data_IF_206694911125
#
_entry.id   IF_206694911125
#
_cell.length_a   1.000
_cell.length_b   1.000
_cell.length_c   1.000
_cell.angle_alpha   90.00
_cell.angle_beta   90.00
_cell.angle_gamma   90.00
#
_symmetry.space_group_name_H-M   'P 1'
#
loop_
_entity.id
_entity.type
_entity.pdbx_description
1 polymer ?
#
# COMPACT_ATOMS: atom_id res chain seq x y z
N UNK A 1 -4.80 -5.00 -17.35
CA UNK A 1 -5.01 -4.33 -16.34
C UNK A 1 -3.86 -4.52 -16.14
N UNK A 2 -2.92 -2.99 -14.99
CA UNK A 2 -1.78 -3.65 -14.29
C UNK A 2 -1.95 -2.88 -12.84
N UNK A 3 -1.37 -3.56 -11.60
CA UNK A 3 -1.24 -2.59 -10.69
C UNK A 3 0.09 -2.07 -9.94
N UNK A 4 -0.56 -1.04 -10.04
CA UNK A 4 0.88 -0.18 -9.67
C UNK A 4 1.53 -0.39 -8.81
N UNK A 5 3.24 -0.42 -8.45
CA UNK A 5 4.33 -0.50 -7.17
C UNK A 5 3.50 1.00 -6.29
N UNK A 6 3.63 0.92 -5.46
CA UNK A 6 3.39 1.64 -4.05
C UNK A 6 4.13 3.14 -3.94
N UNK A 7 5.67 2.77 -5.17
CA UNK A 7 6.33 3.66 -4.96
C UNK A 7 6.29 4.75 -6.05
N UNK A 8 4.99 4.46 -7.25
CA UNK A 8 5.01 5.30 -8.21
C UNK A 8 4.27 6.66 -7.51
N UNK A 9 5.20 7.55 -8.29
CA UNK A 9 4.49 9.35 -8.26
C UNK A 9 3.47 9.31 -9.21
N UNK A 10 2.60 10.47 -9.21
CA UNK A 10 1.65 10.90 -9.81
C UNK A 10 1.90 11.40 -11.35
N UNK A 11 3.56 11.60 -11.28
CA UNK A 11 3.62 12.31 -12.53
C UNK A 11 4.45 10.76 -13.29
N UNK A 12 5.16 10.04 -12.55
CA UNK A 12 5.25 8.31 -13.12
C UNK A 12 4.07 7.67 -13.81
N UNK A 13 2.81 7.81 -13.11
CA UNK A 13 1.84 6.93 -13.75
C UNK A 13 0.94 7.58 -14.85
N UNK A 14 1.57 9.19 -14.96
CA UNK A 14 0.84 9.62 -16.00
C UNK A 14 2.02 9.58 -17.28
N UNK A 15 3.15 9.80 -17.08
CA UNK A 15 4.31 8.56 -17.85
C UNK A 15 3.12 7.43 -18.35
N UNK A 16 3.49 6.55 -17.47
CA UNK A 16 2.85 5.53 -18.33
C UNK A 16 1.97 5.25 -19.12
N UNK A 17 0.81 5.61 -18.26
CA UNK A 17 -0.42 6.09 -19.03
C UNK A 17 -0.57 6.29 -20.82
N UNK A 18 0.40 7.71 -20.73
CA UNK A 18 0.79 8.24 -22.10
C UNK A 18 1.62 6.96 -23.09
N UNK A 19 2.55 5.94 -22.71
CA UNK A 19 3.27 5.37 -22.81
C UNK A 19 2.58 4.00 -23.31
N UNK A 20 1.21 3.53 -22.80
CA UNK A 20 0.38 2.61 -22.96
C UNK A 20 -0.99 2.86 -23.03
N UNK A 21 -1.68 3.38 -23.27
CA UNK A 21 -3.01 4.45 -23.30
C UNK A 21 -4.34 3.32 -23.02
N UNK A 22 -4.01 2.05 -23.06
CA UNK A 22 -5.14 1.42 -23.64
C UNK A 22 -5.23 0.23 -22.27
N UNK A 23 -3.74 0.49 -21.52
CA UNK A 23 -3.37 -0.35 -20.32
C UNK A 23 -4.53 0.49 -19.27
N UNK A 24 -5.88 -0.53 -18.78
CA UNK A 24 -6.18 -0.22 -17.16
C UNK A 24 -5.33 -0.09 -16.39
N UNK A 25 -5.20 0.93 -15.69
CA UNK A 25 -4.20 1.15 -14.36
C UNK A 25 -4.80 0.95 -13.04
N UNK A 26 -4.17 0.51 -12.17
CA UNK A 26 -4.62 0.33 -10.79
C UNK A 26 -4.03 0.63 -9.80
N UNK A 27 -4.26 2.05 -8.83
CA UNK A 27 -3.52 2.53 -7.66
C UNK A 27 -3.64 1.94 -6.59
N UNK A 28 -3.13 1.62 -5.27
CA UNK A 28 -3.12 2.06 -4.41
C UNK A 28 -3.82 2.78 -3.82
N UNK A 29 -4.55 3.52 -2.99
CA UNK A 29 -5.54 4.33 -2.15
C UNK A 29 -5.45 4.83 -0.64
N UNK A 30 -5.11 3.65 -0.33
CA UNK A 30 -5.55 3.51 1.25
C UNK A 30 -5.16 1.88 2.30
N UNK A 31 -5.03 2.11 3.39
CA UNK A 31 -4.02 1.10 3.74
C UNK A 31 -3.21 0.50 3.90
N UNK A 32 -2.76 -0.40 4.79
CA UNK A 32 -1.26 -0.88 5.12
C UNK A 32 -0.33 -0.69 4.23
N UNK A 33 0.48 0.13 4.32
CA UNK A 33 2.10 -0.01 4.03
C UNK A 33 2.65 -0.60 3.89
N UNK A 34 3.83 -0.75 2.32
CA UNK A 34 4.24 -2.15 2.88
C UNK A 34 5.97 -1.36 3.65
N UNK A 35 6.34 -1.42 4.37
CA UNK A 35 8.16 -1.22 4.43
C UNK A 35 9.22 -1.25 3.64
N UNK A 36 8.79 -2.43 2.66
CA UNK A 36 9.62 -2.74 1.74
C UNK A 36 9.53 -2.04 0.54
N UNK A 37 10.40 -2.65 -1.06
CA UNK A 37 10.39 -2.22 -1.90
C UNK A 37 9.14 -3.49 -2.33
N UNK A 38 8.28 -2.82 -3.43
CA UNK A 38 7.30 -4.04 -4.06
C UNK A 38 7.92 -5.02 -4.32
N UNK A 39 7.72 -6.39 -3.95
CA UNK A 39 8.39 -7.27 -4.67
C UNK A 39 10.05 -7.91 -4.22
N UNK A 40 10.04 -7.32 -3.32
CA UNK A 40 11.42 -7.27 -2.49
C UNK A 40 11.44 -7.93 -1.23
N UNK A 41 10.04 -8.01 -0.53
CA UNK A 41 10.35 -8.64 1.09
C UNK A 41 10.32 -10.13 0.64
N UNK A 42 11.16 -10.62 1.68
CA UNK A 42 11.24 -12.02 1.99
C UNK A 42 11.50 -12.36 3.55
N UNK A 43 10.95 -11.55 4.52
CA UNK A 43 10.67 -11.63 5.78
C UNK A 43 9.45 -12.70 5.74
N UNK A 44 8.39 -12.96 5.52
CA UNK A 44 7.76 -14.14 5.59
C UNK A 44 8.36 -15.21 5.31
N UNK A 45 9.30 -15.02 4.29
CA UNK A 45 9.77 -16.64 4.00
C UNK A 45 11.12 -16.66 4.79
N UNK A 46 11.42 -15.98 5.39
CA UNK A 46 12.80 -16.72 6.15
C UNK A 46 11.99 -17.01 7.44
N UNK A 47 11.04 -16.21 8.35
CA UNK A 47 10.11 -16.61 9.13
C UNK A 47 9.42 -17.87 9.64
N UNK A 48 8.62 -18.23 8.43
CA UNK A 48 7.47 -18.69 8.17
C UNK A 48 7.46 -19.65 6.54
N UNK A 49 8.24 -19.46 6.04
CA UNK A 49 8.05 -20.40 5.07
C UNK A 49 7.44 -20.19 3.77
N UNK A 50 6.68 -18.82 3.73
CA UNK A 50 5.79 -17.75 3.06
C UNK A 50 6.51 -16.97 2.34
N UNK A 51 5.90 -16.93 1.00
CA UNK A 51 6.29 -15.66 -0.03
C UNK A 51 5.75 -14.47 0.29
N UNK A 52 6.15 -13.44 0.55
CA UNK A 52 5.30 -12.52 0.41
C UNK A 52 4.50 -11.87 -1.18
N UNK A 53 5.84 -12.05 -1.62
CA UNK A 53 6.12 -11.89 -3.38
C UNK A 53 5.13 -12.56 -3.92
N UNK A 54 4.59 -13.52 -3.56
CA UNK A 54 3.41 -14.46 -4.15
C UNK A 54 1.83 -14.49 -3.02
N UNK A 55 1.75 -13.36 -2.51
CA UNK A 55 0.60 -12.77 -1.95
C UNK A 55 0.54 -13.41 -0.70
N UNK A 56 1.59 -13.77 0.40
CA UNK A 56 1.42 -15.10 0.95
C UNK A 56 2.00 -14.33 2.15
N UNK A 57 2.25 -12.84 2.45
CA UNK A 57 2.60 -12.05 3.61
C UNK A 57 1.50 -12.63 4.54
N UNK A 58 2.77 -12.32 5.62
CA UNK A 58 2.46 -12.53 7.42
C UNK A 58 2.47 -11.66 7.78
N UNK A 59 2.85 -10.16 7.49
CA UNK A 59 2.77 -8.88 8.34
C UNK A 59 3.89 -8.69 9.65
N UNK A 60 4.95 -9.46 9.20
CA UNK A 60 6.17 -9.67 10.13
C UNK A 60 6.11 -8.50 10.81
N UNK A 61 6.07 -7.32 9.68
CA UNK A 61 6.24 -6.12 10.12
C UNK A 61 5.92 -5.02 11.11
N UNK A 62 4.80 -5.67 11.43
CA UNK A 62 4.06 -5.35 12.01
C UNK A 62 3.86 -5.84 13.63
N UNK A 63 4.69 -6.90 14.14
CA UNK A 63 5.09 -7.23 15.18
C UNK A 63 6.01 -6.10 16.21
N UNK A 64 5.98 -5.97 17.16
CA UNK A 64 6.69 -5.53 17.97
C UNK A 64 8.41 -5.78 18.03
N UNK A 65 9.09 -5.07 18.09
CA UNK A 65 10.67 -5.15 17.87
C UNK A 65 11.33 -4.88 19.23
N UNK A 66 12.37 -5.44 19.56
CA UNK A 66 13.71 -5.48 20.27
C UNK A 66 14.29 -4.11 19.36
N UNK A 67 14.75 -3.58 19.73
CA UNK A 67 16.53 -2.44 19.07
C UNK A 67 17.68 -2.91 19.59
N UNK A 68 18.47 -3.62 19.98
CA UNK A 68 19.69 -3.11 20.60
C UNK A 68 21.36 -3.58 19.94
N UNK A 69 21.96 -2.74 20.33
CA UNK A 69 23.33 -2.08 19.70
C UNK A 69 23.95 -3.15 19.90
N UNK A 70 25.49 -3.19 19.17
CA UNK A 70 26.43 -3.97 18.49
C UNK A 70 27.20 -4.93 19.98
N UNK A 71 26.85 -4.27 20.75
CA UNK A 71 26.98 -4.97 22.27
C UNK A 71 25.77 -5.87 23.62
N UNK A 72 24.24 -5.86 22.34
CA UNK A 72 23.22 -6.15 23.00
C UNK A 72 22.75 -5.55 24.21
N UNK A 73 22.89 -4.12 24.15
CA UNK A 73 22.10 -3.43 25.26
C UNK A 73 20.63 -2.79 24.16
N UNK A 74 19.86 -3.02 25.27
CA UNK A 74 18.40 -2.46 24.08
C UNK A 74 18.32 -1.32 24.45
N UNK A 75 18.35 -0.81 22.77
CA UNK A 75 17.71 0.73 23.23
C UNK A 75 16.63 1.04 22.66
N UNK A 76 15.57 0.08 22.52
CA UNK A 76 13.95 0.55 22.24
C UNK A 76 13.41 -1.10 22.46
N UNK A 77 12.93 -1.11 23.35
CA UNK A 77 12.58 -2.77 23.63
C UNK A 77 10.28 -2.37 23.33
N UNK A 78 9.78 -3.37 22.74
CA UNK A 78 8.83 -3.63 22.35
C UNK A 78 7.93 -3.04 21.46
N UNK A 79 8.47 -2.29 20.50
CA UNK A 79 8.37 -1.15 19.67
C UNK A 79 8.03 -1.54 18.65
N UNK A 80 7.05 -1.41 17.43
CA UNK A 80 6.63 -1.43 15.96
C UNK A 80 7.18 -0.76 15.29
N UNK A 81 8.73 -0.91 15.35
CA UNK A 81 9.59 0.00 14.13
C UNK A 81 9.81 -0.31 13.07
N UNK A 82 8.83 -1.51 12.49
CA UNK A 82 8.91 -1.69 11.11
C UNK A 82 7.46 -1.33 10.74
N UNK A 83 7.04 -0.92 11.14
CA UNK A 83 5.52 -0.52 10.88
C UNK A 83 5.20 0.68 10.48
N UNK A 84 5.10 1.17 9.73
CA UNK A 84 4.54 2.44 8.50
C UNK A 84 3.18 2.69 9.12
N UNK A 85 2.92 4.03 9.04
CA UNK A 85 1.69 4.77 9.16
C UNK A 85 1.24 4.16 7.65
N UNK A 86 -0.70 4.19 7.80
CA UNK A 86 -1.13 3.66 6.78
C UNK A 86 -1.08 4.42 5.29
N UNK A 87 -1.28 4.14 4.67
CA UNK A 87 -1.65 4.73 3.43
C UNK A 87 -3.31 5.80 2.74
N UNK A 88 -2.57 7.13 2.71
CA UNK A 88 -3.93 7.83 2.21
C UNK A 88 -3.73 8.06 1.74
N UNK A 89 -4.69 8.59 0.26
CA UNK A 89 -4.37 9.42 -1.10
C UNK A 89 -5.57 9.92 -0.87
N UNK A 90 -7.07 9.86 -0.49
CA UNK A 90 -7.80 10.61 -0.72
C UNK A 90 -8.03 12.22 -0.91
N UNK A 91 -7.36 12.86 -0.57
CA UNK A 91 -6.72 14.14 -0.40
C UNK A 91 -5.80 14.28 -2.43
N UNK A 92 -6.04 13.62 -2.95
CA UNK A 92 -4.96 13.46 -4.42
C UNK A 92 -5.58 12.43 -5.01
N UNK A 93 -7.41 12.61 -4.54
CA UNK A 93 -7.72 11.15 -5.82
C UNK A 93 -8.27 11.35 -7.36
N UNK A 94 -8.09 13.16 -7.15
CA UNK A 94 -8.28 13.99 -8.29
C UNK A 94 -7.22 13.65 -9.47
N UNK A 95 -5.90 13.68 -8.95
CA UNK A 95 -5.01 13.62 -9.22
C UNK A 95 -4.55 12.26 -9.93
N UNK A 96 -5.05 11.53 -9.12
CA UNK A 96 -4.60 10.03 -9.95
C UNK A 96 -4.81 10.12 -10.61
N UNK A 97 -6.80 10.20 -10.94
CA UNK A 97 -7.74 10.14 -12.21
C UNK A 97 -6.90 10.87 -13.71
N UNK A 98 -6.60 11.94 -12.98
CA UNK A 98 -5.83 12.73 -14.32
C UNK A 98 -5.07 12.34 -14.84
N UNK A 99 -4.00 11.26 -13.80
CA UNK A 99 -3.01 10.84 -14.61
C UNK A 99 -3.33 9.49 -14.94
N UNK A 100 -4.50 9.00 -14.97
CA UNK A 100 -4.80 7.96 -15.85
C UNK A 100 -5.26 6.75 -15.32
N UNK A 101 -5.39 6.83 -13.77
CA UNK A 101 -5.50 5.92 -12.94
C UNK A 101 -7.26 5.47 -12.98
N UNK A 102 -7.62 4.08 -13.79
CA UNK A 102 -9.01 3.79 -13.60
C UNK A 102 -9.63 3.13 -12.62
N UNK A 103 -8.38 2.25 -11.41
CA UNK A 103 -9.18 1.42 -10.60
C UNK A 103 -8.13 2.18 -9.60
N UNK A 104 -9.27 1.81 -8.06
CA UNK A 104 -8.23 2.02 -7.15
C UNK A 104 -8.38 1.20 -6.13
N UNK A 105 -7.04 0.79 -5.59
CA UNK A 105 -6.62 -0.60 -4.50
C UNK A 105 -6.91 -0.20 -3.13
N UNK A 106 -8.20 -0.77 -2.39
CA UNK A 106 -7.31 -0.61 -0.62
C UNK A 106 -7.08 -1.68 -0.26
N UNK A 107 -6.01 -1.96 0.69
CA UNK A 107 -5.49 -3.02 1.31
C UNK A 107 -6.05 -2.91 2.66
N UNK A 108 -6.90 -4.03 2.68
CA UNK A 108 -7.72 -4.84 3.62
C UNK A 108 -7.35 -5.67 4.17
N UNK A 109 -6.24 -6.39 3.80
CA UNK A 109 -5.25 -7.53 5.15
C UNK A 109 -5.28 -7.28 5.86
N UNK A 110 -6.00 -8.38 7.11
CA UNK A 110 -6.41 -8.33 8.26
C UNK A 110 -6.90 -7.19 8.81
N UNK A 111 -7.50 -6.48 8.10
CA UNK A 111 -8.58 -5.63 8.78
C UNK A 111 -10.25 -6.49 8.50
N UNK A 112 -11.09 -5.93 9.89
CA UNK A 112 -12.81 -5.90 10.19
C UNK A 112 -13.53 -5.54 9.27
N UNK A 113 -14.49 -6.34 8.69
CA UNK A 113 -15.62 -5.77 7.58
C UNK A 113 -15.80 -4.54 7.56
N UNK A 114 -16.03 -3.94 9.20
CA UNK A 114 -16.55 -2.67 9.23
C UNK A 114 -15.80 -1.49 8.97
N UNK A 115 -13.66 -1.81 8.86
CA UNK A 115 -13.11 -1.27 8.59
C UNK A 115 -13.18 -0.96 6.82
N UNK A 116 -13.29 -2.22 6.34
CA UNK A 116 -13.65 -2.54 4.70
C UNK A 116 -14.46 -1.59 4.21
N UNK A 117 -15.67 -1.58 4.96
CA UNK A 117 -17.32 -1.37 4.46
C UNK A 117 -16.86 0.32 4.53
N UNK A 118 -16.59 0.76 5.29
CA UNK A 118 -16.39 2.04 5.97
C UNK A 118 -15.33 3.36 4.92
N UNK A 119 -13.87 2.30 4.43
CA UNK A 119 -12.89 2.80 3.79
C UNK A 119 -13.94 3.08 2.53
N UNK A 120 -14.25 1.98 1.80
CA UNK A 120 -14.87 1.46 0.61
C UNK A 120 -15.71 2.43 0.18
N UNK A 121 -16.88 2.85 1.34
CA UNK A 121 -17.89 4.19 1.08
C UNK A 121 -17.31 5.23 1.11
N UNK A 122 -16.26 5.89 1.94
CA UNK A 122 -15.47 7.15 1.78
C UNK A 122 -14.94 7.30 0.84
N UNK A 123 -14.34 6.23 -0.28
CA UNK A 123 -14.14 6.77 -1.60
C UNK A 123 -14.95 6.48 -2.68
N UNK A 124 -15.30 5.60 -2.30
CA UNK A 124 -16.77 5.80 -3.25
C UNK A 124 -17.27 6.61 -3.52
N UNK A 125 -17.86 7.90 -2.45
CA UNK A 125 -18.26 9.31 -2.17
C UNK A 125 -17.38 10.08 -2.88
N UNK A 126 -16.23 9.70 -3.15
CA UNK A 126 -15.41 10.95 -3.03
C UNK A 126 -15.25 10.51 -4.63
N UNK A 127 -14.58 9.43 -4.92
CA UNK A 127 -15.19 9.31 -6.46
C UNK A 127 -16.11 10.09 -7.20
N UNK A 128 -17.16 10.42 -6.95
CA UNK A 128 -18.17 11.22 -7.68
C UNK A 128 -17.99 12.41 -7.58
N UNK A 129 -17.33 13.06 -6.56
CA UNK A 129 -17.28 13.87 -6.40
C UNK A 129 -15.81 14.61 -7.29
N UNK A 130 -15.16 13.82 -7.72
CA UNK A 130 -14.02 14.27 -9.24
C UNK A 130 -14.01 13.26 -10.16
N UNK A 131 -14.99 13.06 -10.60
CA UNK A 131 -15.49 12.47 -12.36
C UNK A 131 -16.33 14.16 -12.63
N UNK A 132 -15.38 13.99 -14.05
CA UNK A 132 -16.00 14.72 -14.88
C UNK A 132 -17.65 14.90 -15.08
N UNK A 133 -18.12 16.38 -14.94
CA UNK A 133 -19.15 16.98 -15.09
C UNK A 133 -19.67 16.46 -16.19
#
# INVERSE_FOLDING_TARGET
QAVLARELTIEETATLHQAVPDLRLETFVHGALCVSYSGHCYLSQAFAGRSANRGACAQYCRLPYTLEDATGRKIVEGSHLLSLKDLNRSSILSQLVEAGAVSFKIEGRLKNASYVRNVTAYYHLRRHCCGPT
#
